data_IF_065403306898
#
_entry.id   IF_065403306898
#
_cell.length_a   1.000
_cell.length_b   1.000
_cell.length_c   1.000
_cell.angle_alpha   90.00
_cell.angle_beta   90.00
_cell.angle_gamma   90.00
#
_symmetry.space_group_name_H-M   'P 1'
#
loop_
_entity.id
_entity.type
_entity.pdbx_description
1 polymer ?
#
# COMPACT_ATOMS: atom_id res chain seq x y z
N UNK A 1 -4.88 5.43 2.40
CA UNK A 1 -4.32 6.86 1.90
C UNK A 1 -3.95 7.71 3.12
N UNK A 2 -4.81 8.62 3.59
CA UNK A 2 -4.30 9.26 4.92
C UNK A 2 -3.16 8.99 5.76
N UNK A 3 -3.29 7.72 6.63
CA UNK A 3 -2.40 7.14 7.19
C UNK A 3 -1.14 6.96 6.72
N UNK A 4 -0.98 6.68 5.17
CA UNK A 4 0.44 5.88 4.07
C UNK A 4 0.70 7.56 4.21
N UNK A 5 0.15 8.42 3.64
CA UNK A 5 0.25 10.26 3.17
C UNK A 5 1.01 10.44 4.28
N UNK A 6 1.21 10.67 5.79
CA UNK A 6 1.31 11.13 6.92
C UNK A 6 2.61 10.40 7.18
N UNK A 7 2.51 9.10 7.34
CA UNK A 7 3.32 8.42 7.89
C UNK A 7 4.52 8.70 6.67
N UNK A 8 4.68 8.64 5.47
CA UNK A 8 5.82 8.72 4.41
C UNK A 8 6.19 10.11 4.60
N UNK A 9 5.46 11.27 4.70
CA UNK A 9 5.82 12.35 4.96
C UNK A 9 6.47 12.80 6.08
N UNK A 10 5.98 12.21 7.32
CA UNK A 10 6.36 12.00 8.73
C UNK A 10 7.92 10.95 9.06
N UNK A 11 8.21 10.13 8.15
CA UNK A 11 9.50 9.34 8.07
C UNK A 11 10.78 10.15 7.73
N UNK A 12 10.55 10.95 6.24
CA UNK A 12 11.03 12.00 6.03
C UNK A 12 11.55 13.64 7.01
N UNK A 13 10.48 14.19 7.39
CA UNK A 13 10.70 15.64 8.02
C UNK A 13 10.87 15.39 9.24
N UNK A 14 10.76 14.01 10.32
CA UNK A 14 10.65 14.44 11.40
C UNK A 14 12.30 14.28 12.08
N UNK A 15 12.25 15.51 13.13
CA UNK A 15 13.65 15.74 13.55
C UNK A 15 14.80 15.30 13.98
N UNK A 16 14.17 13.55 14.38
CA UNK A 16 14.91 12.57 15.17
C UNK A 16 15.53 11.79 13.93
N UNK A 17 14.83 11.78 12.60
CA UNK A 17 15.37 10.46 11.47
C UNK A 17 15.82 11.59 10.35
N UNK A 18 15.15 12.82 10.34
CA UNK A 18 16.18 13.43 9.50
C UNK A 18 17.67 13.21 8.87
N UNK A 19 18.46 13.23 10.19
CA UNK A 19 20.00 12.79 10.07
C UNK A 19 20.36 11.16 9.44
N UNK A 20 19.32 10.74 9.16
CA UNK A 20 19.16 9.30 8.45
C UNK A 20 19.18 9.73 6.85
N UNK A 21 18.50 10.73 6.64
CA UNK A 21 18.01 11.28 4.95
C UNK A 21 17.60 9.84 3.94
N UNK A 22 16.52 9.20 5.29
CA UNK A 22 15.53 7.71 4.71
C UNK A 22 15.09 8.17 3.33
N UNK A 23 15.21 7.29 2.14
CA UNK A 23 14.72 7.44 1.11
C UNK A 23 13.30 6.21 1.36
N UNK A 24 11.88 7.36 1.01
CA UNK A 24 10.75 6.62 1.32
C UNK A 24 9.96 6.80 -0.55
N UNK A 25 9.49 5.35 -0.78
CA UNK A 25 8.59 5.07 -1.72
C UNK A 25 7.43 5.06 -0.92
N UNK A 26 6.20 5.16 -1.80
CA UNK A 26 5.27 5.40 -1.57
C UNK A 26 4.51 4.50 -2.84
N UNK A 27 3.62 3.24 -3.17
CA UNK A 27 2.91 3.18 -4.33
C UNK A 27 1.91 2.70 -3.74
N UNK A 28 0.65 3.43 -4.65
CA UNK A 28 -0.47 3.70 -4.64
C UNK A 28 -1.41 2.83 -5.58
N UNK A 29 -1.83 1.61 -4.75
CA UNK A 29 -2.48 0.20 -5.33
C UNK A 29 -3.67 0.81 -5.52
N UNK A 30 -4.64 1.38 -4.90
CA UNK A 30 -5.90 1.75 -5.60
C UNK A 30 -6.60 2.03 -6.01
N UNK A 31 -7.05 1.72 -7.11
CA UNK A 31 -7.45 2.40 -8.50
C UNK A 31 -8.18 3.84 -8.01
N UNK A 32 -8.72 4.14 -6.77
CA UNK A 32 -9.32 5.14 -6.35
C UNK A 32 -7.91 6.57 -6.15
N UNK A 33 -7.06 6.28 -6.15
CA UNK A 33 -5.87 7.09 -6.67
C UNK A 33 -6.02 8.33 -5.29
N UNK A 34 -6.12 7.89 -4.33
CA UNK A 34 -6.10 9.02 -3.26
C UNK A 34 -5.04 9.48 -2.97
N UNK A 35 -4.18 8.13 -2.65
CA UNK A 35 -3.04 8.64 -2.21
C UNK A 35 -2.08 10.07 -3.61
N UNK A 36 -2.38 9.14 -4.68
CA UNK A 36 -1.66 9.99 -5.82
C UNK A 36 -2.30 11.41 -5.57
N UNK A 37 -3.50 11.44 -5.57
CA UNK A 37 -4.06 13.01 -5.62
C UNK A 37 -3.78 13.48 -4.48
N UNK A 38 -3.28 13.06 -3.05
CA UNK A 38 -2.83 13.65 -2.18
C UNK A 38 -1.31 14.27 -2.11
N UNK A 39 -0.58 13.63 -3.01
CA UNK A 39 0.78 14.11 -3.41
C UNK A 39 0.64 14.58 -4.49
N UNK A 40 -0.25 15.22 -5.37
CA UNK A 40 -0.20 16.30 -6.40
C UNK A 40 -0.28 15.29 -7.81
N UNK A 41 -0.54 14.42 -7.96
CA UNK A 41 0.78 13.29 -9.41
C UNK A 41 -1.25 13.39 -9.62
N UNK A 42 -2.38 13.11 -9.70
CA UNK A 42 -3.37 12.66 -10.04
C UNK A 42 -4.74 13.71 -9.79
N UNK A 43 -5.73 13.58 -10.76
CA UNK A 43 -6.97 14.61 -10.33
C UNK A 43 -7.14 15.63 -11.47
N UNK A 44 -8.33 16.93 -11.21
CA UNK A 44 -8.61 17.09 -12.67
C UNK A 44 -7.57 18.17 -13.61
N UNK A 45 -7.20 18.07 -14.18
CA UNK A 45 -6.25 19.00 -15.01
C UNK A 45 -4.42 18.18 -14.85
N UNK A 46 -4.28 17.16 -14.24
CA UNK A 46 -3.04 15.95 -14.48
C UNK A 46 -3.42 15.29 -15.35
N UNK A 47 -2.18 14.96 -15.92
CA UNK A 47 -1.93 13.86 -16.91
C UNK A 47 -1.30 12.54 -16.49
N UNK A 48 -2.11 11.71 -17.49
CA UNK A 48 -1.76 10.27 -16.50
C UNK A 48 -0.74 10.11 -16.08
N UNK A 49 -0.30 9.34 -15.33
CA UNK A 49 0.91 8.76 -14.57
C UNK A 49 1.28 7.24 -14.57
N UNK A 50 2.34 6.79 -15.23
CA UNK A 50 2.42 5.51 -14.79
C UNK A 50 2.39 4.64 -13.29
N UNK A 51 1.40 3.59 -13.14
CA UNK A 51 1.01 3.13 -12.53
C UNK A 51 2.20 1.41 -12.04
N UNK A 52 2.15 0.98 -10.94
CA UNK A 52 2.66 0.32 -10.55
C UNK A 52 1.89 -1.56 -11.65
N UNK A 53 0.51 -1.49 -11.58
CA UNK A 53 0.31 -2.44 -12.33
C UNK A 53 -0.02 -1.91 -13.66
N UNK A 54 0.21 -0.97 -14.23
CA UNK A 54 1.11 -0.59 -15.67
C UNK A 54 2.15 -1.48 -16.12
N UNK A 55 3.51 -1.47 -15.16
CA UNK A 55 4.22 -1.66 -15.08
C UNK A 55 4.39 -3.34 -15.22
N UNK A 56 3.42 -4.06 -13.94
CA UNK A 56 3.20 -5.51 -14.56
C UNK A 56 2.80 -5.72 -15.95
N UNK A 57 1.99 -4.88 -16.61
CA UNK A 57 1.45 -5.62 -17.20
C UNK A 57 2.05 -5.33 -18.77
N UNK A 58 2.76 -4.43 -18.87
CA UNK A 58 3.72 -3.73 -19.94
C UNK A 58 4.95 -4.54 -19.59
N UNK A 59 5.27 -6.05 -18.13
CA UNK A 59 6.47 -5.96 -18.57
C UNK A 59 8.09 -5.17 -18.62
N UNK A 60 7.16 -3.87 -17.83
CA UNK A 60 7.88 -3.27 -17.48
C UNK A 60 9.89 -3.57 -17.24
N UNK A 61 10.86 -2.91 -17.80
CA UNK A 61 12.26 -3.19 -17.41
C UNK A 61 12.45 -2.69 -15.96
N UNK A 62 13.14 -2.85 -15.39
CA UNK A 62 13.65 -2.07 -14.09
C UNK A 62 14.21 -0.57 -14.07
N UNK A 63 14.76 -0.33 -14.78
CA UNK A 63 15.07 1.14 -15.20
C UNK A 63 13.98 1.59 -15.18
N UNK A 64 13.19 0.90 -16.47
CA UNK A 64 11.36 1.73 -16.76
C UNK A 64 10.84 1.87 -15.40
N UNK A 65 10.51 0.93 -14.50
CA UNK A 65 10.04 0.93 -13.54
C UNK A 65 10.44 2.24 -12.03
N UNK A 66 11.98 2.23 -12.35
CA UNK A 66 12.68 3.42 -11.50
C UNK A 66 12.44 4.61 -11.88
N UNK A 67 12.46 4.67 -13.35
CA UNK A 67 12.12 6.04 -14.25
C UNK A 67 10.63 6.47 -13.80
N UNK A 68 9.27 5.52 -13.47
CA UNK A 68 8.39 5.71 -12.76
C UNK A 68 8.06 6.30 -11.79
N UNK A 69 9.21 6.18 -10.60
CA UNK A 69 9.28 6.49 -9.14
C UNK A 69 9.07 8.40 -9.85
N UNK A 70 8.08 9.15 -9.08
CA UNK A 70 8.04 10.26 -9.10
C UNK A 70 8.49 11.07 -8.19
N UNK A 71 9.31 11.89 -8.16
CA UNK A 71 9.71 12.81 -6.97
C UNK A 71 9.03 13.49 -6.59
N UNK A 72 8.66 13.53 -4.78
CA UNK A 72 7.18 14.72 -4.19
C UNK A 72 7.81 16.07 -3.99
N UNK A 73 7.95 17.28 -3.41
CA UNK A 73 8.11 18.16 -2.93
C UNK A 73 8.63 18.19 -1.57
N UNK A 74 8.88 16.61 -0.92
CA UNK A 74 9.92 16.47 0.06
C UNK A 74 10.69 15.95 -0.35
N UNK A 75 12.24 16.19 -0.15
CA UNK A 75 13.10 15.11 -0.19
C UNK A 75 13.69 13.98 0.12
N UNK A 76 13.79 13.62 -0.28
CA UNK A 76 14.01 12.04 -0.17
C UNK A 76 12.42 10.86 -0.10
N UNK A 77 11.32 11.69 -0.46
CA UNK A 77 10.03 10.85 -0.42
C UNK A 77 9.51 10.66 -2.06
N UNK A 78 9.43 9.98 -2.48
CA UNK A 78 9.03 9.62 -3.81
C UNK A 78 7.83 8.33 -3.74
N UNK A 79 7.29 8.66 -5.01
CA UNK A 79 5.58 8.27 -5.48
C UNK A 79 5.53 7.69 -6.58
N UNK A 80 5.03 5.89 -6.77
CA UNK A 80 4.60 5.42 -7.89
C UNK A 80 2.75 5.58 -7.95
N UNK A 81 1.87 6.42 -9.01
CA UNK A 81 1.13 6.84 -8.75
C UNK A 81 -0.09 5.56 -9.00
N UNK A 82 -1.62 5.89 -8.77
CA UNK A 82 -2.17 4.74 -9.27
C UNK A 82 -2.74 5.20 -10.89
N UNK A 83 -3.24 4.18 -11.65
CA UNK A 83 -3.33 4.43 -12.73
C UNK A 83 -5.01 4.19 -12.74
N UNK A 84 -5.96 4.91 -14.20
CA UNK A 84 -6.83 4.95 -14.62
C UNK A 84 -7.45 3.77 -14.96
N UNK A 85 -6.91 2.51 -15.20
CA UNK A 85 -6.35 0.78 -15.87
C UNK A 85 -6.25 0.36 -14.64
N UNK A 86 -6.07 0.54 -13.60
CA UNK A 86 -5.66 -0.38 -12.47
C UNK A 86 -6.91 -1.09 -11.64
N UNK A 87 -8.30 -0.51 -11.82
CA UNK A 87 -9.45 -1.52 -11.39
C UNK A 87 -9.74 -2.82 -12.55
N UNK A 88 -9.26 -3.23 -13.81
CA UNK A 88 -8.93 -4.24 -13.91
C UNK A 88 -7.98 -5.33 -14.12
N UNK A 89 -7.03 -4.72 -12.79
CA UNK A 89 -5.79 -5.56 -11.91
C UNK A 89 -5.88 -7.16 -12.64
N UNK A 90 -7.05 -7.25 -11.36
CA UNK A 90 -7.67 -8.57 -11.10
C UNK A 90 -7.99 -9.52 -12.41
N UNK A 91 -8.52 -9.07 -13.58
CA UNK A 91 -8.60 -10.14 -14.69
C UNK A 91 -7.34 -10.02 -15.56
N UNK A 92 -6.13 -9.38 -15.57
CA UNK A 92 -5.09 -9.02 -16.50
C UNK A 92 -4.17 -9.68 -15.38
N UNK A 93 -4.07 -10.16 -13.92
CA UNK A 93 -3.01 -10.97 -13.34
C UNK A 93 -2.93 -12.24 -13.28
N UNK A 94 -4.00 -12.95 -13.38
CA UNK A 94 -4.15 -14.15 -13.86
C UNK A 94 -4.10 -14.61 -14.94
N UNK A 95 -4.25 -13.71 -16.27
CA UNK A 95 -3.51 -13.88 -17.27
C UNK A 95 -1.74 -13.95 -18.24
N UNK A 96 -1.50 -13.26 -17.41
CA UNK A 96 -0.37 -12.62 -16.99
C UNK A 96 0.75 -13.69 -16.50
N UNK A 97 -0.68 -14.12 -15.05
CA UNK A 97 0.69 -15.17 -14.20
C UNK A 97 0.67 -16.73 -15.49
N UNK A 98 -0.49 -17.06 -16.03
CA UNK A 98 -0.72 -17.96 -17.12
C UNK A 98 0.38 -17.79 -18.30
N UNK A 99 0.76 -16.58 -18.62
CA UNK A 99 1.73 -16.43 -19.51
C UNK A 99 3.26 -16.18 -19.80
N UNK A 100 3.36 -15.79 -18.31
CA UNK A 100 4.79 -15.57 -17.70
C UNK A 100 5.53 -16.80 -17.22
N UNK A 101 4.48 -17.71 -16.41
CA UNK A 101 4.65 -18.86 -15.31
C UNK A 101 5.20 -18.34 -13.83
N UNK A 102 4.80 -16.75 -13.64
CA UNK A 102 4.92 -16.20 -12.37
C UNK A 102 3.62 -16.41 -11.96
N UNK A 103 3.73 -16.81 -10.24
CA UNK A 103 2.72 -17.03 -9.67
C UNK A 103 1.82 -15.79 -9.86
N UNK A 104 0.36 -15.40 -9.88
CA UNK A 104 -0.36 -14.28 -9.33
C UNK A 104 0.16 -13.59 -8.36
N UNK A 105 -0.04 -13.62 -6.98
CA UNK A 105 0.77 -13.42 -5.97
C UNK A 105 2.15 -12.58 -5.82
N UNK A 106 3.12 -12.68 -6.80
CA UNK A 106 4.21 -12.26 -6.42
C UNK A 106 4.25 -11.36 -7.74
N UNK A 107 3.52 -11.04 -8.59
CA UNK A 107 3.23 -10.02 -9.83
C UNK A 107 4.11 -8.89 -9.08
N UNK A 108 3.58 -8.13 -8.84
CA UNK A 108 3.81 -7.25 -7.71
C UNK A 108 5.42 -6.58 -7.07
N UNK A 109 5.81 -8.12 -6.52
CA UNK A 109 7.10 -8.34 -6.10
C UNK A 109 8.15 -8.55 -7.57
N UNK A 110 7.79 -8.90 -8.60
CA UNK A 110 8.71 -9.30 -9.31
C UNK A 110 8.87 -8.24 -10.31
N UNK A 111 7.67 -7.53 -10.66
CA UNK A 111 7.90 -6.27 -11.86
C UNK A 111 7.98 -4.84 -11.36
N UNK A 112 7.62 -4.70 -9.77
CA UNK A 112 7.96 -3.47 -8.90
C UNK A 112 8.85 -3.30 -8.25
N UNK A 113 8.59 -3.93 -6.86
CA UNK A 113 9.54 -4.13 -5.90
C UNK A 113 10.73 -4.33 -5.83
N UNK A 114 10.92 -5.38 -6.23
CA UNK A 114 12.30 -5.88 -7.22
C UNK A 114 13.58 -5.33 -7.66
N UNK A 115 12.83 -4.88 -8.70
CA UNK A 115 13.31 -3.27 -9.60
C UNK A 115 13.90 -2.32 -8.38
N UNK A 116 12.95 -1.74 -7.51
CA UNK A 116 13.45 -0.40 -6.49
C UNK A 116 13.67 -1.01 -5.26
N UNK A 117 13.99 -2.31 -4.91
CA UNK A 117 14.25 -3.02 -3.62
C UNK A 117 15.72 -2.09 -2.58
N UNK A 118 16.94 -1.66 -3.65
CA UNK A 118 17.87 -1.22 -3.48
C UNK A 118 17.85 0.13 -3.49
N UNK A 119 17.09 0.64 -3.84
CA UNK A 119 17.30 2.42 -4.00
C UNK A 119 16.37 3.36 -2.76
N UNK A 120 15.20 2.46 -1.92
CA UNK A 120 14.49 2.74 -0.72
C UNK A 120 14.65 1.95 0.53
N UNK A 121 14.98 3.45 1.61
CA UNK A 121 15.09 2.40 2.71
C UNK A 121 13.71 1.75 3.04
N UNK A 122 12.68 2.75 3.08
CA UNK A 122 11.19 1.64 3.07
C UNK A 122 10.40 2.20 2.03
N UNK A 123 9.24 1.23 1.39
CA UNK A 123 8.99 1.00 0.64
C UNK A 123 7.34 1.09 1.24
N UNK A 124 6.01 1.63 1.19
CA UNK A 124 4.59 1.98 1.64
C UNK A 124 3.86 1.54 0.44
N UNK A 125 2.67 0.42 1.16
CA UNK A 125 2.10 0.08 -0.36
C UNK A 125 0.69 0.73 0.42
N UNK A 126 -0.05 1.68 -0.78
CA UNK A 126 -1.27 1.77 -0.09
C UNK A 126 -2.38 1.19 -1.06
N UNK A 127 -2.88 -0.21 -0.46
CA UNK A 127 -4.26 -0.83 -1.15
C UNK A 127 -5.26 -0.43 -0.73
N UNK A 128 -6.39 -0.50 -1.16
CA UNK A 128 -7.59 -0.68 -0.80
C UNK A 128 -8.22 -1.73 -0.20
N UNK A 129 -9.31 -1.92 0.89
CA UNK A 129 -10.14 -2.75 1.73
C UNK A 129 -10.19 -4.20 1.02
N UNK A 130 -10.37 -4.17 -0.38
CA UNK A 130 -10.71 -5.27 -1.44
C UNK A 130 -10.47 -6.35 -1.66
N UNK A 131 -10.47 -7.26 -1.08
CA UNK A 131 -9.95 -8.79 -1.22
C UNK A 131 -9.90 -9.33 -2.73
N UNK A 132 -8.74 -8.82 -3.15
CA UNK A 132 -8.46 -8.83 -4.89
C UNK A 132 -7.22 -8.74 -5.53
N UNK A 133 -6.62 -9.15 -6.85
CA UNK A 133 -5.50 -9.43 -7.07
C UNK A 133 -4.14 -8.27 -6.44
N UNK A 134 -5.05 -7.13 -6.05
CA UNK A 134 -4.15 -5.66 -5.73
C UNK A 134 -3.55 -5.86 -4.18
N UNK A 135 -4.94 -6.10 -3.40
CA UNK A 135 -4.42 -6.57 -2.66
C UNK A 135 -3.44 -7.68 -1.84
N UNK A 136 -3.95 -8.49 -2.59
CA UNK A 136 -2.92 -10.20 -2.58
C UNK A 136 -1.62 -9.85 -2.97
N UNK A 137 -1.15 -9.23 -4.28
CA UNK A 137 -0.03 -9.23 -4.78
C UNK A 137 0.74 -7.82 -3.24
N UNK A 138 -0.27 -6.97 -2.83
CA UNK A 138 0.21 -6.02 -1.43
C UNK A 138 0.89 -6.50 -0.64
N UNK A 139 0.15 -7.82 -0.13
CA UNK A 139 0.04 -8.70 1.10
C UNK A 139 1.40 -9.42 0.98
N UNK A 140 1.73 -10.16 0.16
CA UNK A 140 3.04 -10.87 -0.36
C UNK A 140 3.84 -9.83 -0.44
N UNK A 141 3.99 -8.70 -1.09
CA UNK A 141 5.40 -7.86 -1.40
C UNK A 141 5.46 -7.34 -0.10
N UNK A 142 4.94 -7.45 1.22
CA UNK A 142 4.57 -6.61 2.01
C UNK A 142 5.72 -7.64 3.36
N UNK A 143 6.80 -6.71 4.16
CA UNK A 143 7.17 -7.75 5.01
C UNK A 143 6.15 -6.97 6.38
N UNK A 144 5.85 -6.29 6.14
CA UNK A 144 5.03 -5.64 7.98
C UNK A 144 3.35 -5.43 6.98
N UNK A 145 2.55 -5.13 8.29
CA UNK A 145 0.94 -4.57 7.91
C UNK A 145 0.49 -3.61 8.60
N UNK A 146 0.35 -2.32 8.29
CA UNK A 146 -0.31 -1.86 9.22
C UNK A 146 -1.59 -1.27 9.06
N UNK A 147 -2.93 -1.66 9.63
CA UNK A 147 -4.19 -1.45 9.65
C UNK A 147 -4.75 -0.27 10.92
N UNK A 148 -5.23 0.72 9.63
CA UNK A 148 -5.77 1.79 10.47
C UNK A 148 -7.18 1.49 10.75
N UNK A 149 -7.93 1.63 11.71
CA UNK A 149 -8.97 0.83 12.32
C UNK A 149 -9.70 2.24 12.68
N UNK A 150 -11.15 2.25 11.92
CA UNK A 150 -11.98 3.35 12.50
C UNK A 150 -12.59 3.06 13.84
N UNK A 151 -12.47 4.12 14.97
CA UNK A 151 -13.03 3.59 16.19
C UNK A 151 -14.64 4.38 16.35
N UNK A 152 -15.22 4.35 15.79
CA UNK A 152 -16.91 4.68 15.14
C UNK A 152 -17.54 2.99 14.89
N UNK A 153 -18.23 3.15 15.89
CA UNK A 153 -18.77 1.43 15.73
C UNK A 153 -19.08 0.30 13.88
N UNK A 154 -19.59 1.53 13.42
CA UNK A 154 -19.83 0.48 12.10
C UNK A 154 -18.55 0.78 11.34
N UNK A 155 -17.59 1.64 11.68
CA UNK A 155 -16.34 1.47 11.01
C UNK A 155 -15.35 0.73 11.54
N UNK A 156 -15.50 0.34 12.85
CA UNK A 156 -15.08 -0.91 13.75
C UNK A 156 -15.29 -2.22 13.51
N UNK A 157 -16.80 -2.27 13.24
CA UNK A 157 -17.25 -3.86 13.08
C UNK A 157 -16.83 -4.29 12.00
N UNK A 158 -16.86 -3.26 10.83
CA UNK A 158 -16.29 -3.47 9.28
C UNK A 158 -15.11 -3.70 9.37
N UNK A 159 -14.09 -3.08 9.86
CA UNK A 159 -12.85 -3.43 10.11
C UNK A 159 -12.20 -4.78 10.39
N UNK A 160 -13.17 -5.27 11.55
CA UNK A 160 -13.01 -6.35 12.13
C UNK A 160 -13.29 -7.65 11.04
N UNK A 161 -14.38 -7.53 10.47
CA UNK A 161 -14.37 -8.81 9.70
C UNK A 161 -13.39 -8.41 8.12
N UNK A 162 -12.97 -7.15 7.73
CA UNK A 162 -11.70 -7.13 7.01
C UNK A 162 -10.55 -7.96 7.66
N UNK A 163 -10.33 -7.99 9.35
CA UNK A 163 -8.87 -8.24 9.46
C UNK A 163 -9.67 -9.80 9.31
N UNK A 164 -10.89 -10.49 9.89
CA UNK A 164 -10.51 -11.73 10.09
C UNK A 164 -10.98 -12.16 8.43
N UNK A 165 -10.94 -11.85 7.68
CA UNK A 165 -10.70 -11.86 5.97
C UNK A 165 -9.41 -11.81 5.26
N UNK A 166 -8.39 -11.00 6.22
CA UNK A 166 -6.94 -11.18 5.73
C UNK A 166 -6.58 -12.32 5.87
N UNK A 167 -6.69 -12.43 7.04
CA UNK A 167 -6.17 -13.74 8.31
C UNK A 167 -6.36 -15.17 6.81
N UNK A 168 -7.45 -15.89 6.36
CA UNK A 168 -8.34 -16.52 5.34
C UNK A 168 -7.46 -16.26 4.02
N UNK A 169 -6.88 -15.14 3.75
CA UNK A 169 -5.96 -14.54 2.05
C UNK A 169 -4.76 -14.95 3.13
N UNK A 170 -4.19 -14.57 4.06
CA UNK A 170 -2.53 -14.67 4.04
C UNK A 170 -2.36 -16.46 4.28
N UNK A 171 -3.59 -17.12 4.72
CA UNK A 171 -2.94 -18.61 4.51
C UNK A 171 -3.14 -19.61 3.20
N UNK A 172 -3.66 -18.66 2.08
CA UNK A 172 -4.11 -18.66 0.78
C UNK A 172 -2.49 -18.14 -0.18
N UNK A 173 -1.98 -17.80 0.20
CA UNK A 173 -0.61 -16.89 -0.21
C UNK A 173 0.39 -18.06 -0.19
N UNK A 174 1.03 -18.37 -1.15
CA UNK A 174 2.04 -19.66 -0.85
C UNK A 174 3.32 -19.52 -0.11
N UNK A 175 3.83 -18.42 -0.05
CA UNK A 175 5.39 -17.66 0.41
C UNK A 175 5.39 -16.48 1.07
N UNK A 176 4.11 -15.52 2.13
CA UNK A 176 4.25 -14.63 2.10
C UNK A 176 5.43 -13.79 2.99
N UNK A 177 5.39 -12.79 2.63
CA UNK A 177 7.02 -12.54 3.36
C UNK A 177 6.67 -11.59 4.62
N UNK A 178 5.18 -11.43 5.18
CA UNK A 178 4.66 -10.87 5.96
C UNK A 178 5.07 -11.47 7.24
N UNK A 179 5.76 -11.16 8.26
CA UNK A 179 5.71 -11.71 9.65
C UNK A 179 4.44 -11.36 10.64
N UNK A 180 3.84 -12.10 10.90
CA UNK A 180 2.55 -12.29 11.71
C UNK A 180 2.79 -11.42 12.95
N UNK A 181 4.03 -11.50 13.28
CA UNK A 181 4.23 -10.39 14.93
C UNK A 181 4.28 -8.86 13.86
N UNK A 182 4.45 -8.84 13.04
CA UNK A 182 4.62 -7.52 12.25
C UNK A 182 3.33 -6.98 11.84
N UNK A 183 2.52 -7.40 12.21
CA UNK A 183 1.25 -6.88 12.01
C UNK A 183 0.33 -5.98 13.17
N UNK A 184 -0.03 -4.28 13.00
CA UNK A 184 0.23 -3.77 13.61
C UNK A 184 -1.14 -2.61 13.35
N UNK A 185 -1.90 -2.77 14.31
CA UNK A 185 -3.39 -1.91 14.74
C UNK A 185 -3.49 -0.95 15.10
N UNK A 186 -3.68 0.22 14.45
CA UNK A 186 -3.88 1.49 14.75
C UNK A 186 -4.90 2.14 14.74
N UNK A 187 -5.50 2.16 16.05
CA UNK A 187 -6.48 2.88 16.24
C UNK A 187 -6.81 4.83 15.48
N UNK A 188 -7.26 5.12 14.74
CA UNK A 188 -7.78 6.37 13.87
C UNK A 188 -9.12 6.65 14.68
N UNK A 189 -9.04 8.44 14.20
CA UNK A 189 -9.91 9.06 14.80
C UNK A 189 -10.44 9.06 15.75
N UNK A 190 -9.64 8.93 17.02
CA UNK A 190 -9.96 8.56 18.26
C UNK A 190 -10.62 9.97 19.05
N UNK A 191 -11.58 9.94 19.66
CA UNK A 191 -12.61 10.83 20.10
C UNK A 191 -13.11 10.68 21.75
N UNK A 192 -11.60 11.46 22.32
CA UNK A 192 -11.28 10.95 23.95
C UNK A 192 -13.29 10.92 24.55
N UNK A 193 -13.98 11.89 24.09
CA UNK A 193 -15.12 12.45 24.98
C UNK A 193 -16.22 11.15 24.27
N UNK A 194 -15.96 10.16 23.31
CA UNK A 194 -16.60 9.30 22.82
C UNK A 194 -16.62 8.01 23.87
N UNK A 195 -17.82 7.65 24.58
CA UNK A 195 -17.46 6.41 25.46
C UNK A 195 -16.80 5.41 24.51
N UNK A 196 -17.72 5.24 23.34
CA UNK A 196 -17.36 4.36 22.52
C UNK A 196 -16.46 4.03 21.49
N UNK A 197 -15.45 4.99 21.57
CA UNK A 197 -14.35 4.98 20.97
C UNK A 197 -13.40 4.24 22.36
N UNK A 198 -13.35 5.21 23.12
CA UNK A 198 -12.80 4.42 24.39
C UNK A 198 -12.88 2.76 24.53
N UNK A 199 -14.60 2.17 24.78
CA UNK A 199 -14.47 1.05 24.50
C UNK A 199 -13.92 0.09 23.39
N UNK A 200 -14.13 0.63 21.94
CA UNK A 200 -13.79 0.13 20.82
C UNK A 200 -11.21 0.07 21.00
N UNK A 201 -11.73 1.15 21.30
CA UNK A 201 -9.70 1.32 21.17
C UNK A 201 -9.15 0.54 22.44
N UNK A 202 -10.22 -0.01 23.23
CA UNK A 202 -9.23 -0.39 24.88
C UNK A 202 -9.37 -2.61 24.12
N UNK A 203 -10.44 -3.06 23.39
CA UNK A 203 -10.88 -3.84 22.73
C UNK A 203 -9.26 -4.39 21.81
N UNK A 204 -8.96 -2.62 21.20
CA UNK A 204 -7.70 -3.59 20.22
C UNK A 204 -6.22 -3.71 20.99
N UNK A 205 -6.42 -3.48 22.49
CA UNK A 205 -5.38 -3.84 23.09
C UNK A 205 -5.19 -5.47 23.59
N UNK A 206 -6.52 -5.80 23.68
CA UNK A 206 -5.93 -7.65 23.94
C UNK A 206 -5.96 -8.66 22.92
#
# INVERSE_FOLDING_TARGET
TTSTVTIATGLVHHRNLIRHQLRVAVIDMDPQGSTSVAFGFAGLGKMPQHSAIEAIATRATPETVRSWMLPTSSDGLFVMPAGTADGFFSLQAYQHAADTGINMTELLTKYVIDPIRDHFDLILLDAGPHLDAALINTLQASDSLFVAIGLDPLEFDSSLKFLESIHGLLANIPSPHLDPASVWLLGSKFDGTNPQHLDNYMMLKN
#
